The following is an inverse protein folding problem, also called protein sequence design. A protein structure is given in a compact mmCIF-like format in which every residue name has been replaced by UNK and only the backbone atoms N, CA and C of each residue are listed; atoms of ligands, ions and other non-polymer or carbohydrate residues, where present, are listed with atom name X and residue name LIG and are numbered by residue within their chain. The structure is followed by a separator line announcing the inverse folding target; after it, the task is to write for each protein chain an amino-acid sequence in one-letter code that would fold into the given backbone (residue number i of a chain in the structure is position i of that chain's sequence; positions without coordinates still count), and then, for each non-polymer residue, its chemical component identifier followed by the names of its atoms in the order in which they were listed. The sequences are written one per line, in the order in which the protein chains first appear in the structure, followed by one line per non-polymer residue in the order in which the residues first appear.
data_IF_965094387310
#
_entry.id   IF_965094387310
#
_cell.length_a   1.000
_cell.length_b   1.000
_cell.length_c   1.000
_cell.angle_alpha   90.00
_cell.angle_beta   90.00
_cell.angle_gamma   90.00
#
_symmetry.space_group_name_H-M   'P 1'
#
loop_
_entity.id
_entity.type
_entity.pdbx_description
1 polymer ?
#
# COMPACT_ATOMS: atom_id res chain seq x y z
N UNK A 1 18.11 -7.38 1.42
CA UNK A 1 16.73 -6.79 1.26
C UNK A 1 16.24 -6.42 2.67
N UNK A 2 15.39 -5.50 2.94
CA UNK A 2 14.70 -5.26 4.27
C UNK A 2 12.97 -4.96 4.20
N UNK A 3 12.49 -5.29 5.07
CA UNK A 3 10.68 -5.08 4.83
C UNK A 3 11.12 -3.81 5.30
N UNK A 4 9.98 -3.09 4.29
CA UNK A 4 9.83 -1.50 4.87
C UNK A 4 8.26 -1.49 5.65
N UNK A 5 7.19 -2.05 4.70
CA UNK A 5 5.72 -1.55 5.63
C UNK A 5 4.26 -2.82 4.81
N UNK A 6 3.63 -2.48 4.74
CA UNK A 6 2.25 -3.51 4.78
C UNK A 6 1.63 -2.54 4.24
N UNK A 7 0.65 -2.17 3.32
CA UNK A 7 -0.29 -1.18 2.39
C UNK A 7 -1.21 -1.89 2.43
N UNK A 8 -2.79 -1.74 3.29
CA UNK A 8 -3.76 -2.44 2.99
C UNK A 8 -4.78 -1.72 1.83
N UNK A 9 -4.83 -2.14 0.84
CA UNK A 9 -5.27 -1.38 -0.41
C UNK A 9 -7.43 -1.64 0.06
N UNK A 10 -7.64 -0.45 -0.38
CA UNK A 10 -9.36 -0.95 -0.20
C UNK A 10 -9.78 -1.43 -1.51
N UNK A 11 -9.00 -1.84 -2.73
CA UNK A 11 -9.39 -2.34 -3.83
C UNK A 11 -8.07 -3.06 -4.51
N UNK A 12 -8.38 -3.87 -5.29
CA UNK A 12 -7.65 -5.11 -6.16
C UNK A 12 -7.05 -3.92 -7.30
N UNK A 13 -6.16 -4.12 -7.71
CA UNK A 13 -5.41 -3.76 -8.71
C UNK A 13 -4.51 -4.12 -9.66
N UNK A 14 -4.18 -4.44 -10.92
CA UNK A 14 -3.19 -5.09 -11.74
C UNK A 14 -1.80 -4.74 -11.34
N UNK A 15 -0.99 -6.01 -11.58
CA UNK A 15 0.10 -5.63 -10.99
C UNK A 15 0.99 -4.74 -11.49
N UNK A 16 0.59 -4.66 -13.15
CA UNK A 16 1.35 -3.53 -14.09
C UNK A 16 1.32 -2.00 -13.40
N UNK A 17 -0.40 -1.82 -13.06
CA UNK A 17 -0.51 -0.62 -12.50
C UNK A 17 -0.26 0.05 -11.02
N UNK A 18 0.45 -1.43 -10.35
CA UNK A 18 0.76 -1.62 -9.24
C UNK A 18 2.38 -1.27 -9.14
N UNK A 19 3.13 -1.78 -10.40
CA UNK A 19 3.98 -1.33 -10.66
C UNK A 19 4.85 -0.17 -10.99
N UNK A 20 4.02 0.50 -11.90
CA UNK A 20 3.65 2.27 -12.45
C UNK A 20 3.82 2.90 -11.21
N UNK A 21 2.46 2.90 -10.15
CA UNK A 21 2.20 3.97 -8.97
C UNK A 21 3.89 3.30 -7.53
N UNK A 22 4.15 2.36 -7.44
CA UNK A 22 5.52 2.22 -6.89
C UNK A 22 6.63 2.98 -7.42
N UNK A 23 6.86 2.88 -8.55
CA UNK A 23 8.39 3.30 -9.07
C UNK A 23 8.32 4.69 -9.63
N UNK A 24 6.77 5.08 -9.93
CA UNK A 24 6.52 6.40 -9.54
C UNK A 24 6.95 7.43 -8.24
N UNK A 25 6.42 6.67 -7.54
CA UNK A 25 6.42 7.51 -5.72
C UNK A 25 8.14 7.01 -5.22
N UNK A 26 8.63 5.98 -5.88
CA UNK A 26 10.39 6.12 -5.64
C UNK A 26 10.61 6.97 -6.46
N UNK A 27 10.88 7.50 -7.45
CA UNK A 27 11.34 7.75 -8.73
C UNK A 27 12.72 6.84 -9.40
N UNK A 28 12.44 5.68 -9.32
CA UNK A 28 13.10 4.72 -10.08
C UNK A 28 12.18 4.24 -11.68
N UNK A 29 13.12 3.65 -12.43
CA UNK A 29 12.92 2.69 -13.44
C UNK A 29 11.39 1.85 -12.97
N UNK A 30 10.39 1.43 -13.78
CA UNK A 30 9.55 0.19 -13.79
C UNK A 30 10.19 -1.11 -13.85
N UNK A 31 11.32 -1.43 -14.82
CA UNK A 31 12.33 -2.43 -14.36
C UNK A 31 12.85 -2.72 -12.93
N UNK A 32 13.05 -1.64 -12.09
CA UNK A 32 13.56 -1.75 -10.86
C UNK A 32 12.60 -2.21 -9.77
N UNK A 33 11.17 -2.60 -10.44
CA UNK A 33 10.22 -2.83 -9.28
C UNK A 33 9.23 -4.06 -9.73
N UNK A 34 9.44 -5.31 -8.98
CA UNK A 34 9.01 -6.41 -9.37
C UNK A 34 7.27 -6.50 -7.98
N UNK A 35 6.74 -6.81 -8.68
CA UNK A 35 4.95 -7.10 -7.65
C UNK A 35 4.60 -8.63 -8.51
N UNK A 36 4.42 -9.26 -7.09
CA UNK A 36 3.81 -10.58 -7.44
C UNK A 36 3.31 -11.34 -6.38
N UNK A 37 2.70 -12.24 -6.36
CA UNK A 37 2.28 -13.06 -4.98
C UNK A 37 3.64 -14.36 -4.42
N UNK A 38 3.51 -14.56 -3.21
CA UNK A 38 4.62 -15.55 -2.76
C UNK A 38 4.44 -16.68 -2.92
N UNK A 39 5.41 -16.73 -4.02
CA UNK A 39 5.65 -17.92 -4.93
C UNK A 39 7.13 -18.43 -5.61
N UNK A 40 7.59 -19.59 -6.09
CA UNK A 40 9.35 -19.53 -6.92
C UNK A 40 9.27 -18.24 -7.46
N UNK A 41 8.30 -17.55 -8.70
CA UNK A 41 8.96 -16.76 -9.26
C UNK A 41 9.05 -15.45 -8.29
N UNK A 42 8.77 -14.89 -7.71
CA UNK A 42 9.24 -14.03 -6.52
C UNK A 42 10.54 -14.09 -6.00
N UNK A 43 10.66 -15.33 -5.41
CA UNK A 43 11.97 -15.67 -5.17
C UNK A 43 13.23 -15.53 -6.47
N UNK A 44 12.35 -15.81 -7.30
CA UNK A 44 13.51 -15.58 -8.22
C UNK A 44 13.89 -13.98 -8.87
N UNK A 45 13.23 -13.24 -8.45
CA UNK A 45 12.92 -12.24 -9.12
C UNK A 45 13.92 -11.51 -7.92
N UNK A 46 13.68 -12.04 -6.68
CA UNK A 46 14.44 -11.28 -5.19
C UNK A 46 15.92 -11.27 -5.58
N UNK A 47 16.73 -12.12 -6.80
CA UNK A 47 17.73 -12.14 -7.03
C UNK A 47 18.52 -11.33 -8.45
N UNK A 48 17.20 -10.77 -9.27
CA UNK A 48 17.55 -10.42 -10.09
C UNK A 48 18.21 -8.93 -10.11
N UNK A 49 19.46 -8.73 -10.93
CA UNK A 49 20.12 -7.37 -10.93
C UNK A 49 19.20 -6.39 -11.22
N UNK A 50 19.75 -5.49 -10.46
CA UNK A 50 18.62 -3.93 -10.80
C UNK A 50 17.22 -4.05 -9.95
N UNK A 51 16.74 -4.96 -9.34
CA UNK A 51 15.44 -4.92 -8.25
C UNK A 51 16.28 -4.37 -7.12
N UNK A 52 15.12 -2.89 -6.83
CA UNK A 52 15.33 -2.29 -5.88
C UNK A 52 14.16 -2.21 -4.84
N UNK A 53 13.28 -2.47 -5.81
CA UNK A 53 11.66 -2.76 -4.53
C UNK A 53 11.39 -4.06 -5.23
N UNK A 54 10.68 -4.98 -4.31
CA UNK A 54 9.85 -6.28 -4.45
C UNK A 54 8.38 -5.75 -3.40
N UNK A 55 7.25 -5.87 -4.03
CA UNK A 55 6.00 -6.00 -3.61
C UNK A 55 4.97 -7.45 -3.93
N UNK A 56 5.11 -7.71 -2.46
CA UNK A 56 4.46 -9.38 -2.59
C UNK A 56 3.06 -9.28 -2.28
N UNK A 57 2.10 -9.24 -3.10
CA UNK A 57 0.94 -9.35 -2.87
C UNK A 57 -0.03 -10.10 -2.51
N UNK A 58 -1.27 -10.74 -1.81
CA UNK A 58 -1.81 -11.44 -1.15
C UNK A 58 -3.29 -11.07 -2.23
N UNK A 59 -3.99 -12.23 -1.85
CA UNK A 59 -5.19 -12.58 -3.10
C UNK A 59 -5.84 -11.61 -1.88
N UNK A 60 -7.43 -11.40 -2.68
CA UNK A 60 -8.29 -10.64 -1.29
C UNK A 60 -8.88 -11.51 -0.28
N UNK A 61 -8.59 -11.24 0.49
CA UNK A 61 -9.23 -12.11 1.92
C UNK A 61 -10.49 -11.82 2.20
N UNK A 62 -11.78 -12.56 2.31
CA UNK A 62 -12.68 -12.96 2.91
C UNK A 62 -12.89 -12.25 3.99
N UNK A 63 -13.67 -11.57 4.27
CA UNK A 63 -13.69 -10.73 5.52
C UNK A 63 -12.93 -9.56 5.75
N UNK A 64 -12.36 -9.06 5.33
CA UNK A 64 -11.64 -8.06 5.03
C UNK A 64 -12.56 -6.60 4.03
N UNK A 65 -13.31 -6.69 4.93
CA UNK A 65 -14.57 -6.24 3.73
C UNK A 65 -14.07 -4.54 3.29
N UNK A 66 -13.12 -4.23 3.80
CA UNK A 66 -12.61 -2.88 3.17
C UNK A 66 -11.37 -2.23 3.17
N UNK A 67 -10.84 -3.25 3.58
CA UNK A 67 -9.34 -3.31 3.26
C UNK A 67 -8.67 -4.77 2.93
N UNK A 68 -9.34 -5.17 1.82
CA UNK A 68 -9.13 -6.43 1.43
C UNK A 68 -7.82 -7.07 0.77
N UNK A 69 -7.33 -6.35 0.33
CA UNK A 69 -5.84 -6.71 -0.41
C UNK A 69 -4.35 -5.86 0.60
N UNK A 70 -3.51 -6.79 0.67
CA UNK A 70 -2.17 -6.29 1.39
C UNK A 70 -1.24 -6.88 0.98
N UNK A 71 -0.32 -5.16 -0.05
CA UNK A 71 0.90 -5.22 -0.43
C UNK A 71 1.94 -4.99 0.85
N UNK A 72 2.83 -6.17 0.69
CA UNK A 72 4.06 -5.95 1.32
C UNK A 72 5.39 -5.87 0.46
N UNK A 73 5.77 -4.65 0.99
CA UNK A 73 6.78 -3.67 0.55
C UNK A 73 8.69 -3.78 0.65
N UNK A 74 9.28 -4.38 0.45
CA UNK A 74 10.44 -4.87 0.98
C UNK A 74 11.72 -4.36 -0.22
N UNK A 75 12.76 -3.71 0.60
CA UNK A 75 13.21 -2.75 -0.36
C UNK A 75 14.85 -3.14 -0.22
N UNK A 76 15.82 -2.93 -1.22
CA UNK A 76 16.83 -3.55 -1.37
C UNK A 76 18.27 -2.64 -0.47
N UNK A 77 18.73 -3.30 -0.04
CA UNK A 77 19.93 -2.33 0.74
C UNK A 77 20.31 -0.96 0.08
N UNK A 78 20.53 0.13 0.53
CA UNK A 78 20.49 1.26 -0.76
C UNK A 78 19.32 1.90 -1.26
N UNK A 79 18.11 1.72 -1.20
CA UNK A 79 17.62 2.35 -1.87
C UNK A 79 16.59 3.09 -0.43
N UNK A 80 16.61 4.06 -0.69
CA UNK A 80 16.23 5.11 0.19
C UNK A 80 14.42 5.11 0.07
N UNK A 81 13.82 5.38 1.33
CA UNK A 81 12.47 5.99 1.43
C UNK A 81 12.27 7.35 1.03
N UNK A 82 13.23 8.09 1.52
CA UNK A 82 13.38 9.52 1.82
C UNK A 82 12.25 9.61 3.07
N UNK A 83 11.59 10.50 2.69
CA UNK A 83 9.85 11.02 3.87
C UNK A 83 8.98 9.83 3.62
N UNK A 84 8.53 8.95 4.25
CA UNK A 84 8.33 7.52 3.94
C UNK A 84 6.10 8.01 3.94
N UNK A 85 5.83 9.13 4.41
CA UNK A 85 4.74 9.68 4.92
C UNK A 85 4.37 9.82 3.00
N UNK A 86 5.37 10.44 2.56
CA UNK A 86 4.84 11.11 1.36
C UNK A 86 5.10 10.01 0.00
N UNK A 87 6.16 9.06 0.29
CA UNK A 87 6.02 7.75 -0.73
C UNK A 87 4.57 7.07 -0.64
N UNK A 88 3.97 6.36 0.63
CA UNK A 88 2.57 6.04 0.77
C UNK A 88 1.84 7.26 0.37
N UNK A 89 1.25 8.73 0.32
CA UNK A 89 0.89 9.02 -0.11
C UNK A 89 0.95 9.33 -1.88
N UNK A 90 2.32 9.00 -2.53
CA UNK A 90 2.05 9.14 -3.88
C UNK A 90 1.33 8.00 -4.69
N UNK A 91 1.82 6.67 -3.68
CA UNK A 91 1.20 5.33 -3.99
C UNK A 91 -0.30 5.93 -4.03
N UNK A 92 -0.60 5.82 -3.15
CA UNK A 92 -2.71 5.84 -3.01
C UNK A 92 -2.40 6.77 -4.00
N UNK A 93 -2.26 8.14 -4.29
CA UNK A 93 -2.72 9.26 -5.73
C UNK A 93 -2.17 8.49 -6.95
N UNK A 94 -1.12 7.50 -7.32
CA UNK A 94 -1.39 7.34 -8.76
C UNK A 94 -2.07 6.49 -8.43
N UNK A 95 -2.33 4.92 -7.89
CA UNK A 95 -3.54 4.42 -8.06
C UNK A 95 -4.70 4.84 -7.81
N UNK A 96 -4.97 5.59 -7.17
CA UNK A 96 -6.46 6.67 -7.28
C UNK A 96 -7.03 5.38 -6.15
N UNK A 97 -6.48 4.64 -5.11
CA UNK A 97 -6.90 3.81 -4.12
C UNK A 97 -6.70 4.08 -2.76
N UNK A 98 -8.03 4.08 -2.10
CA UNK A 98 -7.55 4.93 -0.08
C UNK A 98 -6.93 3.34 0.22
N UNK A 99 -5.93 3.74 1.04
CA UNK A 99 -5.64 2.51 2.03
C UNK A 99 -5.43 2.96 3.31
N UNK A 100 -4.91 2.00 3.99
CA UNK A 100 -4.51 1.76 5.06
C UNK A 100 -3.18 1.26 5.70
N UNK A 101 -2.15 2.00 6.45
CA UNK A 101 -0.53 1.76 6.58
C UNK A 101 -0.80 2.06 8.43
N UNK A 102 0.69 1.47 8.31
CA UNK A 102 1.03 1.98 10.12
C UNK A 102 2.44 2.77 9.74
N UNK A 103 2.39 3.56 8.95
CA UNK A 103 3.69 4.01 8.64
C UNK A 103 3.80 5.17 9.52
N UNK A 104 5.02 5.52 10.01
CA UNK A 104 4.86 6.76 11.12
C UNK A 104 3.84 6.98 12.02
N UNK A 105 3.49 5.81 12.44
CA UNK A 105 2.11 6.17 13.25
C UNK A 105 2.90 5.64 14.72
N UNK A 106 2.37 5.18 15.79
CA UNK A 106 2.42 4.69 17.24
C UNK A 106 0.98 4.05 17.81
N UNK A 107 1.27 2.86 18.42
CA UNK A 107 0.20 2.22 19.25
C UNK A 107 -0.89 1.99 18.24
N UNK A 108 -2.52 2.26 18.67
CA UNK A 108 -3.21 1.46 17.58
C UNK A 108 -3.38 2.64 16.84
N UNK A 109 -2.56 3.50 16.32
CA UNK A 109 -3.25 4.30 15.41
C UNK A 109 -2.85 3.83 14.31
N UNK A 110 -3.46 4.32 13.29
CA UNK A 110 -3.58 4.06 11.65
C UNK A 110 -3.56 5.23 10.79
N UNK A 111 -2.30 4.94 9.78
CA UNK A 111 -2.89 6.29 8.79
C UNK A 111 -3.63 6.18 7.38
N UNK A 112 -4.68 6.63 7.35
CA UNK A 112 -5.27 6.32 6.03
C UNK A 112 -4.85 7.42 4.94
N UNK A 113 -4.71 7.23 3.83
CA UNK A 113 -4.39 7.80 2.72
C UNK A 113 -5.58 7.44 1.75
N UNK A 114 -5.79 8.85 1.31
CA UNK A 114 -6.80 8.71 0.39
C UNK A 114 -6.81 8.58 -0.83
N UNK A 115 -7.67 8.39 -1.72
CA UNK A 115 -7.45 8.70 -3.19
C UNK A 115 -6.56 9.25 -4.42
N UNK A 116 -6.92 10.59 -3.67
CA UNK A 116 -6.39 11.74 -3.79
C UNK A 116 -5.01 12.40 -3.38
N UNK A 117 -4.21 11.41 -2.16
CA UNK A 117 -3.03 11.36 -1.81
C UNK A 117 -2.97 11.91 -0.45
N UNK A 118 -3.95 12.87 0.18
CA UNK A 118 -4.43 13.43 1.19
C UNK A 118 -4.60 12.32 2.94
N UNK A 119 -3.88 12.34 3.59
CA UNK A 119 -3.74 11.49 4.71
C UNK A 119 -4.36 12.00 6.18
N UNK A 120 -4.66 11.18 7.18
CA UNK A 120 -4.53 11.49 8.34
C UNK A 120 -4.72 10.46 9.33
N UNK A 121 -4.50 10.81 10.35
CA UNK A 121 -4.10 9.93 11.46
C UNK A 121 -5.56 8.98 11.89
N UNK A 122 -6.06 7.58 12.10
CA UNK A 122 -6.94 7.09 12.35
C UNK A 122 -7.20 5.84 13.21
N UNK A 123 -7.88 5.91 14.30
CA UNK A 123 -7.98 4.85 15.24
C UNK A 123 -9.26 3.77 14.11
N UNK A 124 -9.35 2.52 14.23
CA UNK A 124 -10.13 1.70 13.89
C UNK A 124 -11.17 1.45 14.54
N UNK A 125 -12.03 1.13 13.91
CA UNK A 125 -13.62 0.85 14.57
C UNK A 125 -12.94 -0.42 15.28
N UNK A 126 -13.93 -0.22 16.80
CA UNK A 126 -13.35 -0.89 17.52
C UNK A 126 -13.99 -2.74 17.53
N UNK A 127 -15.04 -2.40 16.58
CA UNK A 127 -14.87 -4.01 16.09
C UNK A 127 -14.37 -5.36 15.23
N UNK A 128 -13.02 -3.94 14.58
CA UNK A 128 -11.94 -4.41 14.06
C UNK A 128 -11.06 -5.52 14.62
N UNK A 129 -10.93 -6.54 13.83
CA UNK A 129 -10.19 -7.54 14.71
C UNK A 129 -8.92 -7.76 13.88
N UNK A 130 -7.76 -8.97 14.33
CA UNK A 130 -6.89 -9.46 13.47
C UNK A 130 -7.36 -9.66 12.06
N UNK A 131 -8.54 -9.90 11.33
CA UNK A 131 -8.84 -10.44 10.07
C UNK A 131 -9.45 -9.21 9.84
N UNK A 132 -10.20 -8.52 10.19
CA UNK A 132 -10.76 -7.43 10.03
C UNK A 132 -10.36 -5.87 9.69
N UNK A 133 -10.05 -5.36 9.09
CA UNK A 133 -9.89 -3.96 9.06
C UNK A 133 -10.79 -2.91 8.96
N UNK A 134 -11.70 -2.27 9.66
CA UNK A 134 -12.41 -1.82 9.63
C UNK A 134 -12.58 0.03 10.42
N UNK A 135 -12.68 0.87 8.94
CA UNK A 135 -13.24 2.41 9.74
C UNK A 135 -14.46 2.49 10.48
N UNK A 136 -14.01 3.57 11.08
CA UNK A 136 -15.28 4.92 11.99
C UNK A 136 -16.33 5.12 10.86
N UNK A 137 -17.55 5.12 10.95
CA UNK A 137 -18.60 6.09 9.95
C UNK A 137 -17.84 7.17 9.40
N UNK A 138 -17.62 7.50 10.15
CA UNK A 138 -17.05 9.25 9.68
C UNK A 138 -15.87 9.25 9.13
N UNK A 139 -14.86 8.47 9.44
CA UNK A 139 -13.64 7.79 8.51
C UNK A 139 -14.15 7.54 7.06
N UNK A 140 -14.51 6.29 7.14
CA UNK A 140 -15.66 5.98 5.74
C UNK A 140 -16.48 6.68 4.79
N UNK A 141 -16.92 8.06 5.13
CA UNK A 141 -17.54 9.08 4.54
C UNK A 141 -16.42 10.05 4.47
N UNK A 142 -15.48 10.34 5.43
CA UNK A 142 -14.19 11.50 4.60
C UNK A 142 -13.62 10.82 3.80
N UNK A 143 -13.39 9.03 3.28
CA UNK A 143 -12.97 8.64 3.00
C UNK A 143 -13.78 8.89 1.25
N UNK A 144 -14.60 8.35 1.31
CA UNK A 144 -15.50 8.50 -0.06
C UNK A 144 -15.79 10.38 -0.55
N UNK A 145 -15.35 11.15 0.43
CA UNK A 145 -15.53 12.38 0.12
C UNK A 145 -13.91 12.84 -0.63
N UNK A 146 -13.18 11.79 -0.37
CA UNK A 146 -11.73 12.34 -1.14
C UNK A 146 -11.49 11.05 -2.32
N UNK A 147 -12.39 10.57 -3.09
CA UNK A 147 -12.50 9.86 -4.24
C UNK A 147 -12.13 11.18 -5.45
N UNK A 148 -11.63 10.52 -6.29
CA UNK A 148 -11.29 11.30 -7.41
C UNK A 148 -11.97 10.76 -8.26
N UNK A 149 -12.96 11.81 -8.77
CA UNK A 149 -14.19 11.57 -10.31
C UNK A 149 -12.71 10.86 -11.36
N UNK A 150 -13.90 9.45 -11.92
CA UNK A 150 -13.15 9.06 -12.99
C UNK A 150 -13.84 9.80 -14.37
N UNK A 151 -12.66 10.27 -14.91
CA UNK A 151 -13.84 11.23 -16.18
C UNK A 151 -13.82 9.60 -16.94
#
# INVERSE_FOLDING_TARGET
MYYWTDLHLEHDDKDDRIVEAVAAAFEIATESVTVGRIDDAVQDAWNAPGLQVLVQRDDPVPGRLEFPVTLMVTLRHGTGVGDPVSKVRAIARNLGIGLITDVETQGDTWRLVMPDGKDKLVQLDPSSDQGTLLLTRQDRQELDRHRVAVA
#
